data_IF_383473322385
#
_entry.id   IF_383473322385
#
_cell.length_a   1.000
_cell.length_b   1.000
_cell.length_c   1.000
_cell.angle_alpha   90.00
_cell.angle_beta   90.00
_cell.angle_gamma   90.00
#
_symmetry.space_group_name_H-M   'P 1'
#
loop_
_entity.id
_entity.type
_entity.pdbx_description
1 polymer ?
#
# COMPACT_ATOMS: atom_id res chain seq x y z
N UNK A 1 8.09 -0.03 -25.10
CA UNK A 1 7.03 -1.23 -25.28
C UNK A 1 5.83 -1.54 -25.67
N UNK A 2 5.59 -2.00 -26.50
CA UNK A 2 4.17 -1.70 -26.96
C UNK A 2 3.27 -3.20 -26.65
N UNK A 3 2.14 -2.99 -26.03
CA UNK A 3 1.17 -3.89 -25.29
C UNK A 3 0.29 -3.57 -26.18
N UNK A 4 0.16 -4.74 -26.61
CA UNK A 4 -1.79 -5.05 -27.19
C UNK A 4 -2.73 -5.62 -26.12
N UNK A 5 -3.93 -5.35 -26.16
CA UNK A 5 -5.05 -6.09 -25.34
C UNK A 5 -6.35 -5.63 -25.80
N UNK A 6 -6.61 -6.62 -26.05
CA UNK A 6 -8.31 -6.26 -26.60
C UNK A 6 -9.50 -6.32 -24.96
N UNK A 7 -10.22 -5.37 -24.87
CA UNK A 7 -11.14 -5.06 -24.05
C UNK A 7 -12.69 -4.90 -24.62
N UNK A 8 -12.88 -6.15 -23.97
CA UNK A 8 -14.31 -6.50 -24.23
C UNK A 8 -15.46 -6.30 -23.13
N UNK A 9 -17.11 -5.89 -23.82
CA UNK A 9 -18.24 -5.94 -22.32
C UNK A 9 -17.71 -5.01 -21.72
N UNK A 10 -17.96 -5.49 -20.20
CA UNK A 10 -17.77 -4.43 -18.78
C UNK A 10 -15.96 -3.90 -18.91
N UNK A 11 -15.43 -4.06 -19.07
CA UNK A 11 -13.69 -3.83 -18.81
C UNK A 11 -13.88 -2.95 -19.92
N UNK A 12 -14.63 -2.46 -21.04
CA UNK A 12 -14.02 -1.30 -21.92
C UNK A 12 -15.15 -0.38 -21.81
N UNK A 13 -16.18 -0.73 -21.17
CA UNK A 13 -17.22 0.14 -20.40
C UNK A 13 -16.56 1.06 -19.05
N UNK A 14 -15.72 0.13 -18.72
CA UNK A 14 -15.47 1.32 -17.69
C UNK A 14 -14.54 2.30 -18.31
N UNK A 15 -13.35 1.38 -19.07
CA UNK A 15 -12.49 2.25 -19.39
C UNK A 15 -13.31 3.86 -19.85
N UNK A 16 -14.21 3.11 -20.66
CA UNK A 16 -14.89 4.68 -21.90
C UNK A 16 -15.55 5.43 -20.80
N UNK A 17 -15.72 4.48 -19.47
CA UNK A 17 -16.92 5.61 -18.50
C UNK A 17 -15.66 6.99 -17.69
N UNK A 18 -14.49 5.93 -17.29
CA UNK A 18 -13.30 6.82 -16.80
C UNK A 18 -12.87 8.13 -17.92
N UNK A 19 -12.91 7.88 -19.30
CA UNK A 19 -12.19 8.61 -19.99
C UNK A 19 -13.58 9.43 -19.59
N UNK A 20 -15.16 9.37 -20.30
CA UNK A 20 -15.97 9.83 -20.13
C UNK A 20 -15.91 11.18 -19.14
N UNK A 21 -15.95 10.41 -17.63
CA UNK A 21 -15.69 11.80 -16.88
C UNK A 21 -14.31 12.29 -16.55
N UNK A 22 -13.42 12.27 -17.63
CA UNK A 22 -11.66 12.68 -17.35
C UNK A 22 -11.22 12.23 -16.67
N UNK A 23 -11.39 11.44 -15.61
CA UNK A 23 -9.91 10.59 -15.09
C UNK A 23 -9.01 10.33 -15.89
N UNK A 24 -9.02 9.80 -17.08
CA UNK A 24 -7.74 9.56 -17.84
C UNK A 24 -8.50 10.23 -19.35
N UNK A 25 -6.82 10.24 -20.44
CA UNK A 25 -7.85 10.86 -21.47
C UNK A 25 -7.60 9.84 -22.80
N UNK A 26 -7.06 8.69 -22.29
CA UNK A 26 -6.75 7.77 -23.88
C UNK A 26 -7.10 6.50 -22.62
N UNK A 27 -7.30 5.41 -23.40
CA UNK A 27 -7.95 4.19 -23.53
C UNK A 27 -6.21 3.49 -23.18
N UNK A 28 -5.27 4.14 -23.51
CA UNK A 28 -4.16 3.28 -23.18
C UNK A 28 -3.34 4.02 -21.82
N UNK A 29 -3.94 4.95 -21.71
CA UNK A 29 -3.63 5.99 -20.12
C UNK A 29 -4.38 5.16 -19.15
N UNK A 30 -5.68 4.99 -19.48
CA UNK A 30 -6.66 3.81 -18.56
C UNK A 30 -5.82 2.82 -17.87
N UNK A 31 -5.17 1.83 -18.91
CA UNK A 31 -4.65 0.82 -19.19
C UNK A 31 -3.61 0.92 -17.55
N UNK A 32 -2.71 1.82 -18.27
CA UNK A 32 -1.45 2.21 -17.75
C UNK A 32 -1.59 2.21 -16.12
N UNK A 33 -2.55 3.12 -15.90
CA UNK A 33 -3.09 3.84 -14.35
C UNK A 33 -3.64 2.29 -13.58
N UNK A 34 -4.36 1.62 -14.40
CA UNK A 34 -4.83 0.16 -14.06
C UNK A 34 -3.93 -0.52 -13.30
N UNK A 35 -2.67 -0.58 -14.04
CA UNK A 35 -1.64 -1.96 -13.99
C UNK A 35 0.08 -1.25 -12.82
N UNK A 36 -0.43 0.10 -12.81
CA UNK A 36 -0.08 1.17 -11.23
C UNK A 36 -0.53 0.82 -10.14
N UNK A 37 -1.89 0.82 -10.46
CA UNK A 37 -2.56 0.80 -9.05
C UNK A 37 -2.41 -0.71 -8.66
N UNK A 38 -3.01 -1.65 -9.70
CA UNK A 38 -2.98 -3.41 -9.73
C UNK A 38 -1.02 -3.68 -8.38
N UNK A 39 -0.33 -3.13 -9.31
CA UNK A 39 0.93 -3.43 -8.72
C UNK A 39 1.26 -2.73 -7.45
N UNK A 40 0.43 -1.29 -6.97
CA UNK A 40 0.71 -0.83 -5.67
C UNK A 40 -0.29 -1.74 -5.22
N UNK A 41 -1.17 -2.40 -5.31
CA UNK A 41 -2.59 -2.93 -4.38
C UNK A 41 -1.97 -4.19 -4.27
N UNK A 42 -0.72 -4.92 -4.86
CA UNK A 42 -0.39 -6.34 -4.10
C UNK A 42 1.10 -6.22 -4.09
N UNK A 43 1.77 -4.70 -3.95
CA UNK A 43 2.94 -4.05 -3.38
C UNK A 43 4.04 -5.28 -4.45
N UNK A 44 3.83 -5.21 -6.01
CA UNK A 44 4.95 -5.75 -6.80
C UNK A 44 5.53 -4.76 -7.04
N UNK A 45 5.51 -3.56 -6.26
CA UNK A 45 6.70 -2.91 -6.58
C UNK A 45 7.49 -2.39 -5.06
N UNK A 46 7.61 -3.22 -3.89
CA UNK A 46 7.80 -3.16 -3.02
C UNK A 46 8.65 -4.16 -3.16
N UNK A 47 9.52 -4.66 -3.76
CA UNK A 47 10.83 -5.24 -3.77
C UNK A 47 11.45 -5.00 -2.28
N UNK A 48 10.70 -5.34 -1.36
CA UNK A 48 11.37 -5.12 0.08
C UNK A 48 13.09 -5.83 0.01
N UNK A 49 13.59 -5.11 0.22
CA UNK A 49 15.10 -6.02 0.11
C UNK A 49 15.21 -6.47 1.37
N UNK A 50 15.50 -7.96 1.73
CA UNK A 50 15.95 -8.66 2.83
C UNK A 50 16.71 -7.58 3.91
N UNK A 51 17.35 -6.70 3.33
CA UNK A 51 18.31 -5.68 3.91
C UNK A 51 16.64 -4.67 5.07
N UNK A 52 15.97 -4.28 3.89
CA UNK A 52 15.26 -3.21 4.80
C UNK A 52 13.90 -4.13 5.67
N UNK A 53 13.93 -5.02 5.62
CA UNK A 53 13.37 -5.99 6.59
C UNK A 53 14.31 -6.12 8.08
N UNK A 54 15.60 -6.43 7.38
CA UNK A 54 16.50 -6.31 8.63
C UNK A 54 16.97 -5.53 9.41
N UNK A 55 16.30 -4.09 8.52
CA UNK A 55 16.99 -3.27 9.10
C UNK A 55 15.35 -2.41 10.27
N UNK A 56 14.48 -2.60 9.90
CA UNK A 56 13.08 -2.84 10.42
C UNK A 56 13.00 -3.64 11.85
N UNK A 57 13.52 -4.83 11.35
CA UNK A 57 13.73 -6.02 12.59
C UNK A 57 14.89 -5.26 13.88
N UNK A 58 16.10 -4.50 13.31
CA UNK A 58 16.86 -4.64 14.49
C UNK A 58 16.24 -3.25 14.95
N UNK A 59 15.55 -2.47 14.10
CA UNK A 59 15.30 -1.25 15.14
C UNK A 59 14.29 -1.36 15.85
N UNK A 60 13.18 -1.88 15.69
CA UNK A 60 12.23 -3.00 16.31
C UNK A 60 12.82 -3.76 17.48
N UNK A 61 13.71 -4.56 17.54
CA UNK A 61 14.42 -5.26 18.46
C UNK A 61 15.22 -4.74 19.59
N UNK A 62 16.25 -3.52 19.05
CA UNK A 62 16.70 -1.67 19.90
C UNK A 62 15.58 -1.07 20.83
N UNK A 63 14.41 -1.02 19.73
CA UNK A 63 13.38 -0.27 20.57
C UNK A 63 12.70 -1.31 22.04
N UNK A 64 12.46 -2.40 21.58
CA UNK A 64 12.04 -3.29 22.64
C UNK A 64 12.77 -3.27 23.84
N UNK A 65 14.44 -3.13 23.35
CA UNK A 65 15.68 -3.53 24.70
C UNK A 65 15.19 -2.10 25.25
N UNK A 66 15.50 -0.95 24.80
CA UNK A 66 14.92 0.12 25.47
C UNK A 66 14.28 0.27 26.61
N UNK A 67 13.01 -0.11 25.58
CA UNK A 67 11.21 -0.30 26.50
C UNK A 67 11.65 -1.32 27.81
N UNK A 68 11.87 -2.45 27.36
CA UNK A 68 12.97 -3.21 28.68
C UNK A 68 13.42 -2.77 29.74
N UNK A 69 14.52 -2.01 29.44
CA UNK A 69 15.78 -1.72 30.25
C UNK A 69 15.11 -0.06 30.97
N UNK A 70 14.14 0.46 30.66
CA UNK A 70 13.68 1.67 30.89
C UNK A 70 12.10 1.20 31.66
N UNK A 71 12.25 0.14 31.89
CA UNK A 71 10.97 -0.25 32.66
C UNK A 71 9.53 0.35 32.90
N UNK A 72 10.22 0.91 31.36
CA UNK A 72 8.12 1.63 30.62
C UNK A 72 7.00 0.54 31.08
N UNK A 73 5.78 1.11 31.73
CA UNK A 73 4.49 0.52 31.99
C UNK A 73 4.37 0.20 30.15
N UNK A 74 4.01 -1.34 30.33
CA UNK A 74 3.35 -1.51 28.59
C UNK A 74 1.94 -1.27 29.22
N UNK A 75 1.13 -0.46 28.10
CA UNK A 75 -0.19 -0.56 28.19
C UNK A 75 -0.62 -1.30 27.56
N UNK A 76 -1.67 -1.68 28.00
CA UNK A 76 -2.85 -2.26 26.79
C UNK A 76 -3.84 -1.67 26.18
N UNK A 77 -4.38 -2.00 25.21
CA UNK A 77 -4.99 -1.03 23.98
C UNK A 77 -6.39 -0.70 25.09
N UNK A 78 -6.76 -1.06 26.02
CA UNK A 78 -7.60 -0.98 26.67
C UNK A 78 -7.33 0.29 27.70
N UNK A 79 -6.04 0.64 28.28
CA UNK A 79 -5.16 1.33 29.13
C UNK A 79 -5.49 2.54 28.26
N UNK A 80 -4.86 2.66 27.16
CA UNK A 80 -4.37 3.74 26.23
C UNK A 80 -5.98 4.07 25.96
N UNK A 81 -7.22 3.43 25.83
CA UNK A 81 -8.56 4.33 24.98
C UNK A 81 -9.03 4.49 26.44
N UNK A 82 -8.84 4.22 27.54
CA UNK A 82 -9.42 4.90 29.03
C UNK A 82 -8.43 5.92 28.87
N UNK A 83 -7.03 6.73 28.66
CA UNK A 83 -6.51 7.42 28.88
C UNK A 83 -6.79 8.63 27.78
N UNK A 84 -6.92 8.07 26.55
CA UNK A 84 -7.06 9.41 25.46
C UNK A 84 -8.64 9.43 25.33
N UNK A 85 -9.49 8.59 25.75
CA UNK A 85 -10.68 8.99 25.76
C UNK A 85 -11.55 8.85 24.22
N UNK A 86 -10.49 8.32 23.24
CA UNK A 86 -10.93 7.54 22.25
C UNK A 86 -11.86 6.04 21.88
#
# INVERSE_FOLDING_TARGET
>A
MIVNVSLEGYTESVVDNAIKNGVVKTKAEAIRFALLLFGREYNFWDTVTLDEVKKVRKKTEQEMKQIKASGEKLYTLAEIRKEFKV
#
